data_IF_948353346969
#
_entry.id   IF_948353346969
#
_cell.length_a   1.000
_cell.length_b   1.000
_cell.length_c   1.000
_cell.angle_alpha   90.00
_cell.angle_beta   90.00
_cell.angle_gamma   90.00
#
_symmetry.space_group_name_H-M   'P 1'
#
loop_
_entity.id
_entity.type
_entity.pdbx_description
1 polymer ?
#
# COMPACT_ATOMS: atom_id res chain seq x y z
N UNK A 1 -13.45 -14.17 3.98
CA UNK A 1 -12.18 -14.67 4.50
C UNK A 1 -11.82 -13.14 4.87
N UNK A 2 -11.16 -13.54 6.36
CA UNK A 2 -10.45 -12.40 6.87
C UNK A 2 -9.37 -12.53 5.45
N UNK A 3 -9.22 -11.08 4.73
CA UNK A 3 -7.72 -10.95 4.08
C UNK A 3 -7.27 -9.93 5.02
N UNK A 4 -5.89 -10.65 5.52
CA UNK A 4 -4.83 -10.73 6.47
C UNK A 4 -4.55 -9.06 5.52
N UNK A 5 -4.60 -8.14 5.90
CA UNK A 5 -4.42 -6.90 5.54
C UNK A 5 -2.87 -6.61 5.75
N UNK A 6 -2.27 -7.23 4.33
CA UNK A 6 -1.09 -7.44 3.92
C UNK A 6 -0.86 -6.33 3.70
N UNK A 7 0.22 -5.90 4.47
CA UNK A 7 1.12 -4.80 4.80
C UNK A 7 2.49 -5.24 3.96
N UNK A 8 2.85 -4.09 2.89
CA UNK A 8 4.06 -4.32 2.16
C UNK A 8 5.08 -3.08 2.39
N UNK A 9 6.40 -3.72 2.21
CA UNK A 9 7.36 -2.33 2.40
C UNK A 9 8.08 -2.05 1.63
N UNK A 10 8.20 -0.51 1.70
CA UNK A 10 9.22 0.56 0.30
C UNK A 10 10.05 -0.15 0.23
N UNK A 11 10.44 -0.39 -1.43
CA UNK A 11 10.97 -1.46 -2.23
C UNK A 11 11.09 -2.40 -2.48
N UNK A 12 9.74 -3.04 -1.94
CA UNK A 12 9.02 -4.30 -1.90
C UNK A 12 8.07 -4.73 -3.52
N UNK A 13 8.04 -5.17 -4.17
CA UNK A 13 7.30 -5.26 -5.17
C UNK A 13 6.02 -5.53 -5.20
N UNK A 14 5.24 -4.98 -6.03
CA UNK A 14 4.03 -4.95 -5.84
C UNK A 14 3.36 -6.13 -6.00
N UNK A 15 2.54 -6.72 -5.34
CA UNK A 15 1.82 -7.76 -6.10
C UNK A 15 0.61 -7.97 -6.79
N UNK A 16 0.29 -6.47 -6.82
CA UNK A 16 -1.01 -6.55 -7.45
C UNK A 16 -1.21 -4.94 -7.53
N UNK A 17 -2.16 -4.41 -8.41
CA UNK A 17 -2.39 -3.47 -8.95
C UNK A 17 -3.76 -3.14 -8.17
N UNK A 18 -3.49 -1.74 -7.26
CA UNK A 18 -4.77 -1.15 -6.80
C UNK A 18 -4.35 -0.08 -6.25
N UNK A 19 -5.00 0.27 -5.33
CA UNK A 19 -4.92 1.32 -4.21
C UNK A 19 -4.56 0.78 -2.69
N UNK A 20 -3.32 1.45 -2.36
CA UNK A 20 -2.98 0.57 -1.05
C UNK A 20 -2.23 2.03 -0.43
N UNK A 21 -2.73 2.18 0.32
CA UNK A 21 -2.59 3.24 2.16
C UNK A 21 -1.68 2.53 2.84
N UNK A 22 -0.99 3.90 3.46
CA UNK A 22 -0.40 3.79 4.45
C UNK A 22 -0.68 3.54 5.83
N UNK A 23 0.30 2.67 6.53
CA UNK A 23 -0.25 2.20 7.83
C UNK A 23 -0.04 3.28 8.80
N UNK A 24 0.43 4.76 8.59
CA UNK A 24 0.70 5.56 9.55
C UNK A 24 -0.40 5.75 10.62
N UNK A 25 -1.63 5.63 10.44
CA UNK A 25 -2.66 5.85 11.10
C UNK A 25 -3.13 7.25 11.25
N UNK A 26 -2.03 8.04 10.34
CA UNK A 26 -2.76 9.36 10.20
C UNK A 26 -2.93 9.84 8.81
N UNK A 27 -4.33 10.46 8.86
CA UNK A 27 -5.00 11.02 7.55
C UNK A 27 -3.71 12.55 7.09
N UNK A 28 -2.78 11.75 6.61
CA UNK A 28 -1.75 12.59 5.66
C UNK A 28 -2.63 13.35 4.17
N UNK A 29 -2.04 13.82 3.52
CA UNK A 29 -2.17 14.01 2.16
C UNK A 29 -1.92 13.83 1.42
N UNK A 30 -1.23 12.52 1.32
CA UNK A 30 -0.40 11.54 0.77
C UNK A 30 -0.87 9.93 1.84
N UNK A 31 -1.92 9.66 2.20
CA UNK A 31 -2.73 8.65 2.79
C UNK A 31 -2.69 7.16 1.67
N UNK A 32 -2.88 7.62 0.26
CA UNK A 32 -2.97 6.87 -1.04
C UNK A 32 -2.89 6.94 -1.87
N UNK A 33 -1.83 5.83 -2.30
CA UNK A 33 -1.17 5.67 -3.41
C UNK A 33 -1.61 4.68 -4.29
N UNK A 34 -1.57 4.64 -5.61
CA UNK A 34 -2.37 3.87 -6.99
C UNK A 34 -0.71 3.30 -7.38
N UNK A 35 -0.58 1.80 -6.78
CA UNK A 35 0.64 1.03 -7.38
C UNK A 35 0.03 0.05 -8.63
N UNK A 36 1.27 -0.17 -9.27
CA UNK A 36 0.89 -1.17 -10.05
C UNK A 36 1.49 -2.83 -10.10
N UNK A 37 1.03 -3.63 -10.14
CA UNK A 37 1.81 -4.97 -9.80
C UNK A 37 3.12 -4.79 -10.72
N UNK A 38 4.16 -5.36 -10.02
CA UNK A 38 5.78 -5.30 -10.30
C UNK A 38 6.26 -3.95 -10.64
N UNK A 39 5.31 -3.10 -10.00
CA UNK A 39 6.29 -2.12 -9.43
C UNK A 39 7.02 -2.19 -8.52
N UNK A 40 7.64 -1.30 -7.73
CA UNK A 40 7.71 -1.38 -6.24
C UNK A 40 7.42 -0.50 -5.85
N UNK A 41 7.31 0.07 -3.91
CA UNK A 41 6.80 0.23 -3.76
C UNK A 41 7.21 1.66 -3.45
N UNK A 42 6.63 2.90 -3.10
CA UNK A 42 7.86 4.18 -3.27
C UNK A 42 7.67 4.25 -1.47
N UNK A 43 8.99 4.92 -1.45
CA UNK A 43 9.57 5.17 0.10
C UNK A 43 8.49 6.15 0.67
N UNK A 44 8.77 5.99 1.50
CA UNK A 44 7.19 6.77 2.84
C UNK A 44 8.18 7.78 3.02
N UNK A 45 7.53 8.89 2.88
CA UNK A 45 7.50 10.09 4.02
C UNK A 45 8.43 10.07 5.26
N UNK A 46 9.43 10.25 5.74
CA UNK A 46 9.92 10.54 7.12
C UNK A 46 9.05 10.98 8.12
N UNK A 47 7.83 11.72 7.75
CA UNK A 47 6.74 11.93 8.99
C UNK A 47 5.84 10.60 9.41
N UNK A 48 6.05 9.73 8.16
CA UNK A 48 5.04 8.49 8.74
C UNK A 48 5.68 7.81 9.82
N UNK A 49 4.97 7.55 10.88
CA UNK A 49 5.49 6.71 11.65
C UNK A 49 5.29 5.09 11.43
N UNK A 50 4.08 4.87 10.17
CA UNK A 50 3.88 3.81 10.03
C UNK A 50 4.97 2.99 9.00
N UNK A 51 5.50 2.43 8.50
CA UNK A 51 7.03 2.03 7.82
C UNK A 51 6.35 1.01 6.95
N UNK A 52 4.98 0.72 6.44
CA UNK A 52 4.28 -0.19 5.52
C UNK A 52 3.29 0.74 4.65
N UNK A 53 3.08 -0.56 3.16
CA UNK A 53 1.72 -0.05 2.50
C UNK A 53 0.40 -0.92 2.67
N UNK A 54 -0.43 -1.20 2.87
CA UNK A 54 -1.52 -1.64 3.27
C UNK A 54 -2.62 -1.91 1.82
N UNK A 55 -2.74 -2.78 1.27
CA UNK A 55 -3.90 -2.99 0.05
C UNK A 55 -5.16 -2.44 0.68
N UNK A 56 -5.49 -1.65 0.28
CA UNK A 56 -6.85 -0.79 0.73
C UNK A 56 -8.24 -1.53 -0.34
N UNK A 57 -7.84 -1.09 -1.89
CA UNK A 57 -8.73 -1.47 -2.77
C UNK A 57 -8.58 -2.00 -4.33
N UNK A 58 -8.12 -3.47 -5.17
CA UNK A 58 -7.99 -4.47 -5.42
C UNK A 58 -8.57 -3.77 -6.72
N UNK A 59 -7.22 -3.12 -7.84
CA UNK A 59 -7.60 -2.39 -9.00
C UNK A 59 -8.69 -3.61 -9.88
N UNK A 60 -8.14 -4.80 -9.62
CA UNK A 60 -8.95 -6.04 -10.69
C UNK A 60 -9.13 -6.71 -8.95
N UNK A 61 -10.39 -7.44 -9.54
CA UNK A 61 -11.42 -8.35 -8.45
C UNK A 61 -9.88 -9.73 -8.74
N UNK A 62 -10.25 -10.21 -8.25
CA UNK A 62 -9.26 -11.96 -8.37
C UNK A 62 -10.60 -12.95 -9.08
N UNK A 63 -10.71 -13.09 -10.25
CA UNK A 63 -11.53 -14.07 -11.00
C UNK A 63 -11.29 -15.66 -10.16
#
# INVERSE_FOLDING_TARGET
MSEKAQTFHPGETVPQSGNYERNCGQSHRWDTSTNVKNHTFPPLPEDCSGGAWALKDPAHPAD
#
